data_IF_647566745971
#
_entry.id   IF_647566745971
#
_cell.length_a   1.000
_cell.length_b   1.000
_cell.length_c   1.000
_cell.angle_alpha   90.00
_cell.angle_beta   90.00
_cell.angle_gamma   90.00
#
_symmetry.space_group_name_H-M   'P 1'
#
loop_
_entity.id
_entity.type
_entity.pdbx_description
1 polymer ?
#
# COMPACT_ATOMS: atom_id res chain seq x y z
N UNK A 1 3.67 -43.53 45.96
CA UNK A 1 4.44 -41.87 46.29
C UNK A 1 5.02 -41.88 45.37
N UNK A 2 4.45 -40.37 44.71
CA UNK A 2 5.06 -39.35 43.80
C UNK A 2 6.15 -39.40 43.09
N UNK A 3 5.89 -39.15 42.18
CA UNK A 3 6.24 -37.73 41.05
C UNK A 3 6.48 -37.71 39.79
N UNK A 4 5.22 -37.68 39.05
CA UNK A 4 5.36 -37.66 37.43
C UNK A 4 5.94 -36.54 37.29
N UNK A 5 7.33 -36.06 36.56
CA UNK A 5 7.68 -34.48 36.63
C UNK A 5 6.87 -34.53 35.31
N UNK A 6 6.01 -33.27 35.37
CA UNK A 6 5.17 -32.46 34.55
C UNK A 6 6.04 -31.80 33.94
N UNK A 7 6.00 -32.11 32.32
CA UNK A 7 6.95 -31.38 31.05
C UNK A 7 6.36 -30.75 31.04
N UNK A 8 6.39 -29.26 31.50
CA UNK A 8 5.65 -28.11 30.66
C UNK A 8 5.74 -27.57 29.77
N UNK A 9 4.66 -28.16 28.93
CA UNK A 9 4.14 -28.17 27.62
C UNK A 9 4.23 -26.27 27.46
N UNK A 10 5.63 -25.76 26.94
CA UNK A 10 5.31 -24.03 26.31
C UNK A 10 4.42 -23.85 25.46
N UNK A 11 3.34 -23.09 25.84
CA UNK A 11 2.41 -23.00 25.17
C UNK A 11 3.27 -21.98 24.32
N UNK A 12 2.38 -22.35 22.62
CA UNK A 12 3.11 -21.47 21.43
C UNK A 12 2.64 -20.05 22.24
N UNK A 13 3.45 -18.94 21.26
CA UNK A 13 3.74 -17.68 22.08
C UNK A 13 2.43 -17.38 21.35
N UNK A 14 1.35 -17.07 21.64
CA UNK A 14 -0.41 -16.78 20.25
C UNK A 14 0.00 -14.94 20.45
N UNK A 15 -0.14 -14.40 19.40
CA UNK A 15 0.10 -13.34 18.91
C UNK A 15 1.44 -12.72 18.94
N UNK A 16 2.31 -13.37 17.67
CA UNK A 16 3.11 -13.09 16.98
C UNK A 16 2.86 -12.88 15.95
N UNK A 17 2.49 -10.54 15.23
CA UNK A 17 1.98 -10.49 14.50
C UNK A 17 2.46 -10.50 13.45
N UNK A 18 3.68 -10.42 13.52
CA UNK A 18 4.88 -10.47 12.55
C UNK A 18 5.41 -11.90 11.56
N UNK A 19 4.34 -12.98 12.90
CA UNK A 19 4.57 -14.86 12.13
C UNK A 19 3.93 -14.99 11.22
N UNK A 20 3.22 -13.99 10.48
CA UNK A 20 2.73 -14.19 8.87
C UNK A 20 4.02 -13.69 8.05
N UNK A 21 4.95 -13.14 8.19
CA UNK A 21 5.83 -12.23 7.68
C UNK A 21 6.79 -13.04 7.93
N UNK A 22 7.16 -14.10 8.72
CA UNK A 22 8.33 -14.79 8.73
C UNK A 22 8.68 -15.40 7.48
N UNK A 23 7.86 -15.87 6.72
CA UNK A 23 8.11 -16.70 5.32
C UNK A 23 8.80 -15.63 4.31
N UNK A 24 9.01 -13.96 5.05
CA UNK A 24 9.33 -13.29 3.60
C UNK A 24 10.75 -13.04 4.52
N UNK A 25 11.38 -13.74 5.43
CA UNK A 25 12.81 -13.35 5.88
C UNK A 25 13.57 -14.04 4.66
N UNK A 26 13.54 -13.84 3.71
CA UNK A 26 15.43 -12.92 3.04
C UNK A 26 14.89 -11.49 2.72
N UNK A 27 15.23 -10.51 4.37
CA UNK A 27 15.83 -8.96 3.90
C UNK A 27 16.77 -9.20 3.43
N UNK A 28 18.23 -10.19 4.03
CA UNK A 28 19.59 -10.12 3.65
C UNK A 28 19.80 -9.96 2.37
N UNK A 29 19.21 -10.62 0.75
CA UNK A 29 19.18 -10.83 -0.52
C UNK A 29 18.11 -9.46 -0.91
N UNK A 30 17.38 -9.22 -0.33
CA UNK A 30 17.28 -8.18 -1.26
C UNK A 30 17.50 -6.81 -1.09
N UNK A 31 18.95 -6.33 -1.96
CA UNK A 31 19.90 -4.79 -1.54
C UNK A 31 19.00 -3.68 -1.31
N UNK A 32 19.52 -2.94 -1.24
CA UNK A 32 19.35 -1.52 -0.96
C UNK A 32 18.41 -1.03 -1.99
N UNK A 33 18.69 -1.01 -2.74
CA UNK A 33 17.74 -0.80 -4.31
C UNK A 33 16.26 -1.36 -4.25
N UNK A 34 15.97 -2.64 -3.91
CA UNK A 34 14.98 -2.84 -3.27
C UNK A 34 14.03 -2.12 -2.29
N UNK A 35 14.60 -1.91 -1.16
CA UNK A 35 14.50 -0.77 -0.22
C UNK A 35 13.89 -0.03 -0.57
N UNK A 36 14.87 1.02 -1.50
CA UNK A 36 14.35 2.36 -2.37
C UNK A 36 12.95 2.31 -3.06
N UNK A 37 12.85 1.61 -3.91
CA UNK A 37 11.89 0.43 -4.70
C UNK A 37 10.60 0.81 -3.65
N UNK A 38 10.60 0.34 -2.67
CA UNK A 38 9.45 0.00 -1.89
C UNK A 38 9.07 1.48 -0.80
N UNK A 39 9.67 2.02 -0.63
CA UNK A 39 10.32 3.17 -0.12
C UNK A 39 9.07 4.74 -1.16
N UNK A 40 9.68 4.21 -2.96
CA UNK A 40 9.22 4.99 -3.16
C UNK A 40 7.41 4.85 -3.57
N UNK A 41 7.40 3.70 -4.08
CA UNK A 41 6.01 3.01 -3.95
C UNK A 41 4.81 3.63 -3.06
N UNK A 42 5.25 3.67 -1.46
CA UNK A 42 4.84 3.67 -0.36
C UNK A 42 4.08 5.16 -0.53
N UNK A 43 5.39 6.28 -0.47
CA UNK A 43 5.53 7.46 -1.25
C UNK A 43 4.25 8.30 -1.63
N UNK A 44 4.28 7.30 -3.03
CA UNK A 44 3.11 7.69 -4.06
C UNK A 44 1.96 7.44 -3.55
N UNK A 45 1.28 6.08 -2.89
CA UNK A 45 0.20 5.57 -2.32
C UNK A 45 -0.17 6.62 -1.04
N UNK A 46 0.81 6.84 -0.27
CA UNK A 46 0.64 7.89 0.60
C UNK A 46 0.50 9.42 -0.17
N UNK A 47 0.57 9.44 -0.65
CA UNK A 47 0.62 10.93 -1.48
C UNK A 47 -0.83 10.81 -1.82
N UNK A 48 -1.19 9.95 -2.70
CA UNK A 48 -2.08 9.88 -3.09
C UNK A 48 -3.69 9.75 -2.24
N UNK A 49 -3.31 9.04 -1.24
CA UNK A 49 -4.32 9.10 -0.22
C UNK A 49 -4.74 10.27 0.46
N UNK A 50 -3.61 11.36 0.83
CA UNK A 50 -3.52 12.58 1.19
C UNK A 50 -4.40 13.35 0.01
N UNK A 51 -4.58 13.68 -0.91
CA UNK A 51 -5.07 14.09 -1.97
C UNK A 51 -6.76 13.63 -1.87
N UNK A 52 -6.82 12.25 -2.03
CA UNK A 52 -7.97 11.69 -1.73
C UNK A 52 -8.91 12.12 -0.78
N UNK A 53 -8.14 12.38 0.75
CA UNK A 53 -8.79 12.62 1.73
C UNK A 53 -9.11 14.46 1.31
N UNK A 54 -8.61 14.98 1.16
CA UNK A 54 -8.55 16.91 0.61
C UNK A 54 -9.73 16.22 -0.64
N UNK A 55 -10.17 15.45 -0.95
CA UNK A 55 -10.63 16.02 -1.98
C UNK A 55 -12.16 15.65 -1.27
N UNK A 56 -12.26 14.55 -0.40
CA UNK A 56 -13.23 14.38 0.27
C UNK A 56 -13.96 15.34 1.27
N UNK A 57 -12.94 15.96 1.98
CA UNK A 57 -13.07 17.04 2.91
C UNK A 57 -13.83 18.12 1.93
N UNK A 58 -13.60 18.69 0.58
CA UNK A 58 -13.88 19.71 0.27
C UNK A 58 -14.97 19.23 -0.52
N UNK A 59 -15.38 18.32 -1.07
CA UNK A 59 -17.08 17.52 -1.59
C UNK A 59 -17.93 17.42 -0.38
N UNK A 60 -17.37 17.53 1.33
CA UNK A 60 -18.49 17.57 2.27
C UNK A 60 -19.05 18.90 2.74
N UNK A 61 -17.79 19.99 2.39
CA UNK A 61 -17.55 21.28 2.49
C UNK A 61 -18.99 21.82 1.50
N UNK A 62 -18.90 21.45 0.20
CA UNK A 62 -19.24 21.26 -1.09
C UNK A 62 -20.94 21.28 -1.03
N UNK A 63 -21.05 20.49 -0.25
CA UNK A 63 -22.22 19.82 0.11
C UNK A 63 -22.91 20.79 1.21
N UNK A 64 -22.28 20.68 1.84
CA UNK A 64 -22.94 21.56 3.08
C UNK A 64 -23.40 22.72 2.96
N UNK A 65 -22.84 23.15 1.88
CA UNK A 65 -23.36 24.64 0.82
C UNK A 65 -24.27 24.15 0.20
N UNK A 66 -25.45 23.26 -0.33
CA UNK A 66 -25.64 22.90 -1.18
C UNK A 66 -27.38 23.76 -0.73
N UNK A 67 -28.41 24.33 -1.87
CA UNK A 67 -29.15 24.80 -1.24
C UNK A 67 -30.62 24.01 -2.20
N UNK A 68 -30.03 22.79 -2.87
CA UNK A 68 -31.13 22.11 -3.22
C UNK A 68 -29.91 20.55 -3.72
N UNK A 69 -31.11 19.80 -3.82
CA UNK A 69 -31.03 18.03 -4.17
C UNK A 69 -29.84 17.99 -5.59
N UNK A 70 -30.68 19.39 -6.31
CA UNK A 70 -29.43 19.15 -7.84
C UNK A 70 -28.17 20.13 -7.94
N UNK A 71 -28.39 20.72 -6.70
CA UNK A 71 -26.46 21.19 -6.45
C UNK A 71 -25.86 19.71 -6.00
N UNK A 72 -26.66 19.41 -4.96
CA UNK A 72 -25.73 18.05 -4.12
C UNK A 72 -25.27 16.89 -5.25
N UNK A 73 -26.89 16.79 -6.18
CA UNK A 73 -25.96 15.53 -7.62
C UNK A 73 -25.04 16.15 -7.93
N UNK A 74 -24.82 17.26 -8.29
CA UNK A 74 -23.92 17.94 -9.61
C UNK A 74 -22.23 17.98 -8.52
N UNK A 75 -22.31 18.09 -7.61
CA UNK A 75 -21.39 18.05 -6.41
C UNK A 75 -21.31 16.49 -6.13
N UNK A 76 -21.87 15.71 -6.31
CA UNK A 76 -21.61 14.35 -6.48
C UNK A 76 -21.05 13.47 -7.63
N UNK A 77 -21.48 13.85 -9.17
CA UNK A 77 -21.27 13.37 -10.33
C UNK A 77 -19.79 14.17 -10.31
N UNK A 78 -19.30 15.37 -10.29
CA UNK A 78 -18.12 16.10 -9.82
C UNK A 78 -17.25 14.97 -9.05
N UNK A 79 -17.40 14.58 -7.88
CA UNK A 79 -16.75 13.95 -6.81
C UNK A 79 -16.23 12.35 -7.39
N UNK A 80 -17.77 11.94 -8.36
CA UNK A 80 -17.36 10.47 -8.84
C UNK A 80 -16.38 10.77 -10.12
N UNK A 81 -17.11 11.62 -11.22
CA UNK A 81 -15.92 11.30 -12.30
C UNK A 81 -14.60 12.05 -11.76
N UNK A 82 -14.06 12.84 -10.80
CA UNK A 82 -12.50 13.65 -10.46
C UNK A 82 -11.58 11.90 -9.87
N UNK A 83 -12.80 11.38 -9.02
CA UNK A 83 -12.34 10.16 -8.31
C UNK A 83 -12.17 8.75 -9.49
N UNK A 84 -12.66 8.77 -10.44
CA UNK A 84 -12.34 7.86 -11.67
C UNK A 84 -10.81 8.08 -12.51
N UNK A 85 -11.09 9.67 -12.80
CA UNK A 85 -9.87 9.95 -13.48
C UNK A 85 -9.02 9.96 -12.32
N UNK A 86 -8.45 10.31 -11.17
CA UNK A 86 -7.34 10.04 -10.50
C UNK A 86 -6.92 8.35 -10.08
N UNK A 87 -7.84 7.89 -9.40
CA UNK A 87 -7.66 5.77 -9.82
C UNK A 87 -7.00 5.45 -10.93
N UNK A 88 -7.46 6.07 -11.81
CA UNK A 88 -7.08 5.57 -13.69
C UNK A 88 -5.55 6.19 -13.75
N UNK A 89 -5.17 7.47 -13.69
CA UNK A 89 -4.11 7.99 -13.39
C UNK A 89 -2.67 7.21 -12.59
N UNK A 90 -3.52 7.59 -11.34
CA UNK A 90 -2.20 6.79 -10.35
C UNK A 90 -2.39 5.00 -10.41
N UNK A 91 -3.49 4.33 -10.79
CA UNK A 91 -2.81 3.49 -10.99
C UNK A 91 -2.00 3.05 -12.87
N UNK A 92 -1.99 3.82 -13.34
CA UNK A 92 -0.94 4.15 -14.21
C UNK A 92 0.51 4.14 -13.82
N UNK A 93 0.37 5.01 -12.97
CA UNK A 93 2.11 5.11 -12.49
C UNK A 93 2.25 4.28 -11.51
N UNK A 94 1.58 3.52 -10.90
CA UNK A 94 1.67 1.92 -9.93
C UNK A 94 2.38 1.51 -11.06
N UNK A 95 1.66 0.76 -12.02
CA UNK A 95 2.03 0.20 -13.18
C UNK A 95 3.47 0.57 -13.69
N UNK A 96 3.95 1.82 -14.08
CA UNK A 96 5.28 1.69 -14.88
C UNK A 96 6.37 1.97 -13.47
N UNK A 97 5.75 2.66 -12.52
CA UNK A 97 7.14 2.33 -11.24
C UNK A 97 7.42 0.56 -11.31
N UNK A 98 6.31 -0.03 -10.89
CA UNK A 98 6.60 -1.42 -10.84
C UNK A 98 7.22 -2.08 -12.28
N UNK A 99 7.20 -1.55 -13.64
CA UNK A 99 7.59 -2.18 -14.48
C UNK A 99 9.35 -1.60 -14.69
N UNK A 100 9.50 -0.43 -14.08
CA UNK A 100 10.85 0.03 -13.76
C UNK A 100 11.53 -0.53 -13.06
N UNK A 101 10.66 -0.77 -11.45
CA UNK A 101 11.72 -1.63 -10.64
C UNK A 101 11.91 -3.35 -11.36
N UNK A 102 10.81 -3.48 -12.11
CA UNK A 102 11.12 -4.92 -12.56
C UNK A 102 12.57 -5.16 -13.69
N UNK A 103 12.72 -4.00 -14.26
CA UNK A 103 13.73 -3.75 -15.51
C UNK A 103 14.81 -3.89 -14.38
N UNK A 104 14.94 -2.57 -13.56
CA UNK A 104 16.44 -2.27 -12.39
C UNK A 104 16.43 -3.34 -11.75
N UNK A 105 15.78 -4.53 -11.59
CA UNK A 105 16.25 -5.84 -10.90
C UNK A 105 16.89 -7.04 -11.64
N UNK A 106 16.75 -6.86 -12.97
CA UNK A 106 17.58 -8.04 -13.78
C UNK A 106 19.23 -7.57 -13.81
N UNK A 107 19.52 -9.15 -13.59
CA UNK A 107 21.61 -9.07 -13.17
C UNK A 107 21.66 -8.84 -14.70
N UNK A 108 22.35 -7.94 -15.00
CA UNK A 108 23.89 -7.79 -16.09
C UNK A 108 23.88 -9.19 -16.32
N UNK A 109 23.49 -9.62 -17.81
CA UNK A 109 24.18 -10.76 -18.71
C UNK A 109 25.31 -9.73 -19.52
N UNK A 110 26.30 -9.79 -19.03
CA UNK A 110 27.76 -9.91 -19.42
C UNK A 110 28.46 -9.85 -18.89
N UNK A 111 28.80 -11.26 -18.99
CA UNK A 111 30.24 -11.96 -19.32
C UNK A 111 30.04 -13.90 -19.38
N UNK A 112 29.86 -13.80 -20.90
CA UNK A 112 30.20 -14.74 -21.50
C UNK A 112 30.99 -14.38 -22.70
N UNK A 113 32.24 -14.22 -22.85
CA UNK A 113 33.49 -14.60 -23.92
C UNK A 113 34.57 -15.21 -23.18
#
# INVERSE_FOLDING_TARGET
MDRKTETSKKTPDAFDPLAAFRPLTPVSWMGTTWFENLASLGNEITSFVAERIKEDVQTQHALLHCKSISEAQRVQAQFMQKAFDQYQVETGKLIEMSGEMAVKARPNQSSKN
#
